data_IF_594909511947
#
_entry.id   IF_594909511947
#
_cell.length_a   1.000
_cell.length_b   1.000
_cell.length_c   1.000
_cell.angle_alpha   90.00
_cell.angle_beta   90.00
_cell.angle_gamma   90.00
#
_symmetry.space_group_name_H-M   'P 1'
#
loop_
_entity.id
_entity.type
_entity.pdbx_description
1 polymer ?
#
# COMPACT_ATOMS: atom_id res chain seq x y z
N UNK A 1 10.35 -30.85 -2.55
CA UNK A 1 10.66 -29.97 -1.20
C UNK A 1 10.47 -29.27 -1.79
N UNK A 2 8.96 -28.34 -1.54
CA UNK A 2 8.82 -26.91 -2.46
C UNK A 2 9.34 -25.91 -1.50
N UNK A 3 10.47 -25.09 -1.50
CA UNK A 3 10.95 -23.99 -1.16
C UNK A 3 9.78 -23.04 -1.03
N UNK A 4 9.13 -22.50 0.21
CA UNK A 4 8.55 -21.37 0.10
C UNK A 4 9.51 -20.25 0.90
N UNK A 5 9.79 -19.56 -0.45
CA UNK A 5 9.99 -17.96 -0.37
C UNK A 5 9.17 -17.06 0.72
N UNK A 6 9.01 -16.90 1.62
CA UNK A 6 9.06 -16.14 2.59
C UNK A 6 9.84 -14.80 2.18
N UNK A 7 8.48 -13.76 1.24
CA UNK A 7 8.74 -12.47 0.72
C UNK A 7 8.43 -11.62 2.03
N UNK A 8 9.22 -11.13 2.83
CA UNK A 8 8.48 -10.17 3.55
C UNK A 8 8.76 -9.39 2.83
N UNK A 9 6.61 -8.91 3.09
CA UNK A 9 6.19 -7.83 2.52
C UNK A 9 6.74 -6.38 3.16
N UNK A 10 7.71 -6.04 3.27
CA UNK A 10 7.73 -4.53 4.06
C UNK A 10 6.81 -3.65 3.73
N UNK A 11 6.15 -3.42 4.64
CA UNK A 11 4.77 -2.63 4.76
C UNK A 11 5.80 -1.38 5.54
N UNK A 12 6.07 -0.63 4.36
CA UNK A 12 7.29 0.53 5.26
C UNK A 12 5.79 1.80 6.03
N UNK A 13 5.93 1.13 7.32
CA UNK A 13 5.35 1.89 8.26
C UNK A 13 6.48 2.79 9.23
N UNK A 14 6.67 4.19 8.42
CA UNK A 14 7.61 5.18 8.96
C UNK A 14 6.71 5.75 10.04
N UNK A 15 6.99 5.49 11.26
CA UNK A 15 6.22 6.06 12.55
C UNK A 15 7.02 7.26 12.87
N UNK A 16 6.28 8.66 12.32
CA UNK A 16 7.03 9.87 12.27
C UNK A 16 6.28 10.74 13.52
N UNK A 17 6.03 11.96 14.19
CA UNK A 17 5.49 12.44 15.20
C UNK A 17 4.98 13.96 14.20
N UNK A 18 3.48 14.21 14.64
CA UNK A 18 2.91 15.30 14.07
C UNK A 18 3.47 16.68 14.05
N UNK A 19 3.79 17.35 12.87
CA UNK A 19 3.60 18.84 13.16
C UNK A 19 2.33 19.48 12.08
N UNK A 20 1.72 20.35 12.91
CA UNK A 20 0.29 20.91 12.50
C UNK A 20 0.79 21.59 10.92
N UNK A 21 0.30 21.33 10.09
CA UNK A 21 0.07 22.16 8.48
C UNK A 21 -1.16 22.87 8.71
N UNK A 22 -0.75 24.16 8.38
CA UNK A 22 -1.76 24.97 7.70
C UNK A 22 -2.49 24.84 6.43
N UNK A 23 -3.82 24.75 6.61
CA UNK A 23 -4.67 24.35 5.44
C UNK A 23 -5.40 23.03 5.66
N UNK A 24 -5.74 22.83 6.25
CA UNK A 24 -6.43 21.28 6.51
C UNK A 24 -8.20 22.17 6.75
N UNK A 25 -8.70 21.63 5.87
CA UNK A 25 -10.43 21.96 5.92
C UNK A 25 -10.41 21.44 7.69
N UNK A 26 -11.77 22.03 8.25
CA UNK A 26 -12.41 21.57 9.18
C UNK A 26 -12.93 20.38 8.89
N UNK A 27 -12.84 19.16 10.01
CA UNK A 27 -13.22 17.61 10.03
C UNK A 27 -14.91 18.03 9.96
N UNK A 28 -15.19 17.21 8.78
CA UNK A 28 -16.95 16.43 8.58
C UNK A 28 -17.48 16.13 9.91
N UNK A 29 -18.57 16.25 10.46
CA UNK A 29 -18.96 15.64 11.66
C UNK A 29 -19.44 14.22 11.54
N UNK A 30 -19.50 13.37 12.89
CA UNK A 30 -19.44 12.32 13.18
C UNK A 30 -20.26 11.59 11.87
N UNK A 31 -21.73 12.06 12.04
CA UNK A 31 -22.74 11.71 11.92
C UNK A 31 -22.69 11.58 9.90
N UNK A 32 -22.04 12.41 9.31
CA UNK A 32 -21.79 12.68 8.08
C UNK A 32 -20.69 11.44 7.52
N UNK A 33 -19.75 11.58 8.50
CA UNK A 33 -18.86 10.05 8.64
C UNK A 33 -19.62 8.96 8.47
N UNK A 34 -20.35 8.79 9.00
CA UNK A 34 -21.38 7.47 9.33
C UNK A 34 -22.31 7.36 8.25
N UNK A 35 -22.71 8.02 7.84
CA UNK A 35 -23.52 7.61 6.29
C UNK A 35 -22.19 7.92 5.04
N UNK A 36 -21.35 8.33 5.24
CA UNK A 36 -20.19 7.42 4.20
C UNK A 36 -19.79 6.44 4.59
N UNK A 37 -19.88 5.76 5.60
CA UNK A 37 -19.23 4.52 5.90
C UNK A 37 -20.22 3.53 5.44
N UNK A 38 -21.87 4.00 5.78
CA UNK A 38 -22.75 3.20 5.10
C UNK A 38 -22.85 3.35 3.23
N UNK A 39 -22.49 4.26 2.86
CA UNK A 39 -22.70 4.26 1.30
C UNK A 39 -21.70 3.25 1.12
N UNK A 40 -20.45 3.22 1.46
CA UNK A 40 -19.49 2.79 1.26
C UNK A 40 -19.19 0.77 0.91
N UNK A 41 -20.43 1.18 1.97
CA UNK A 41 -20.50 -0.45 2.19
C UNK A 41 -21.71 -1.08 1.13
N UNK A 42 -22.64 -0.29 0.58
CA UNK A 42 -23.89 -0.41 0.04
C UNK A 42 -24.56 -0.72 0.75
N UNK A 43 -24.69 -0.52 2.43
CA UNK A 43 -25.96 -0.96 3.28
C UNK A 43 -26.39 0.22 3.82
N UNK A 44 -27.40 0.85 3.40
CA UNK A 44 -28.04 2.18 4.36
C UNK A 44 -28.55 1.84 5.77
N UNK A 45 -28.74 0.38 5.44
CA UNK A 45 -29.59 -0.33 6.98
C UNK A 45 -28.38 -0.76 7.98
N UNK A 46 -27.07 -0.72 7.60
CA UNK A 46 -26.16 -1.66 8.15
C UNK A 46 -26.01 -0.73 9.79
N UNK A 47 -25.76 -1.86 10.61
CA UNK A 47 -25.52 -0.56 11.76
C UNK A 47 -23.70 -0.44 12.06
N UNK A 48 -23.82 0.90 11.87
CA UNK A 48 -22.62 1.39 11.92
C UNK A 48 -22.38 2.09 13.06
N UNK A 49 -21.15 1.58 13.66
CA UNK A 49 -21.32 2.66 15.17
C UNK A 49 -19.68 3.15 15.42
N UNK A 50 -20.21 4.65 15.57
CA UNK A 50 -18.41 5.35 15.95
C UNK A 50 -17.78 4.40 17.22
N UNK A 51 -16.78 4.51 17.26
CA UNK A 51 -15.83 3.61 17.85
C UNK A 51 -15.11 4.89 18.74
N UNK A 52 -14.01 5.18 17.78
CA UNK A 52 -12.97 6.36 18.19
C UNK A 52 -12.83 7.24 16.93
N UNK A 53 -12.07 8.49 17.49
CA UNK A 53 -10.99 9.37 16.43
C UNK A 53 -9.69 8.99 16.55
N UNK A 54 -9.35 8.30 15.26
CA UNK A 54 -7.57 7.82 15.65
C UNK A 54 -6.60 8.53 14.38
N UNK A 55 -5.76 9.04 15.07
CA UNK A 55 -4.44 9.60 14.37
C UNK A 55 -4.02 8.75 13.52
N UNK A 56 -3.96 8.09 12.69
CA UNK A 56 -2.34 7.22 11.71
C UNK A 56 -1.46 8.46 10.50
N UNK A 57 -0.33 7.79 10.21
CA UNK A 57 1.04 8.32 9.71
C UNK A 57 0.03 9.49 8.30
N UNK A 58 -0.69 9.14 7.91
CA UNK A 58 -1.06 10.20 6.99
C UNK A 58 -2.86 10.59 7.07
N UNK A 59 -4.00 10.60 8.07
CA UNK A 59 -4.79 11.48 8.13
C UNK A 59 -5.23 11.18 9.56
N UNK A 60 -6.20 11.67 10.15
CA UNK A 60 -6.97 11.46 11.01
C UNK A 60 -8.39 11.01 10.61
N UNK A 61 -8.60 9.98 11.28
CA UNK A 61 -9.90 9.14 10.91
C UNK A 61 -11.04 8.67 11.80
N UNK A 62 -12.53 8.82 11.89
CA UNK A 62 -13.53 8.37 12.55
C UNK A 62 -13.56 6.59 11.83
N UNK A 63 -13.45 5.99 13.30
CA UNK A 63 -13.86 4.38 13.41
C UNK A 63 -14.65 4.05 13.32
N UNK A 64 -15.32 3.24 12.25
CA UNK A 64 -16.52 2.80 13.17
C UNK A 64 -16.74 1.23 12.74
N UNK A 65 -17.35 0.76 14.07
CA UNK A 65 -17.52 -0.89 14.12
C UNK A 65 -18.74 -1.21 12.68
N UNK A 66 -18.18 -2.44 11.88
CA UNK A 66 -19.28 -2.97 11.26
C UNK A 66 -19.11 -4.69 11.78
N UNK A 67 -20.43 -5.19 12.41
CA UNK A 67 -20.03 -6.85 12.98
C UNK A 67 -19.25 -6.94 13.66
N UNK A 68 -18.25 -7.35 13.05
CA UNK A 68 -16.97 -7.96 13.63
C UNK A 68 -15.76 -7.31 13.09
N UNK A 69 -16.13 -6.47 11.51
CA UNK A 69 -15.17 -5.47 11.60
C UNK A 69 -15.17 -3.68 11.19
N UNK A 70 -14.24 -2.92 10.90
CA UNK A 70 -13.93 -1.84 10.67
C UNK A 70 -13.90 -0.69 9.58
N UNK A 71 -14.62 0.19 9.41
CA UNK A 71 -14.30 0.91 8.37
C UNK A 71 -13.88 2.37 9.43
N UNK A 72 -12.66 3.13 8.42
CA UNK A 72 -11.87 4.35 8.26
C UNK A 72 -12.58 5.20 7.56
N UNK A 73 -13.14 6.38 8.54
CA UNK A 73 -13.04 7.77 6.96
C UNK A 73 -12.39 8.61 7.79
N UNK A 74 -11.92 9.05 6.82
CA UNK A 74 -10.83 9.99 6.69
C UNK A 74 -11.59 11.66 7.22
N UNK A 75 -11.59 12.04 8.21
CA UNK A 75 -12.19 13.10 8.95
C UNK A 75 -12.29 14.60 8.25
N UNK A 76 -10.76 14.20 7.25
CA UNK A 76 -11.27 15.93 6.48
C UNK A 76 -11.84 16.02 4.98
N UNK A 77 -11.71 14.37 4.29
CA UNK A 77 -11.78 14.27 3.21
C UNK A 77 -13.63 13.80 3.13
N UNK A 78 -13.83 13.15 4.17
CA UNK A 78 -15.00 12.00 3.84
C UNK A 78 -14.82 10.63 2.75
N UNK A 79 -13.39 10.65 2.26
CA UNK A 79 -13.27 9.05 2.31
C UNK A 79 -13.31 7.72 2.79
N UNK A 80 -14.01 6.57 2.67
CA UNK A 80 -13.41 5.79 3.20
C UNK A 80 -11.60 5.46 2.86
N UNK A 81 -11.17 5.24 3.64
CA UNK A 81 -9.60 4.75 3.33
C UNK A 81 -8.89 3.79 3.71
N UNK A 82 -9.92 3.15 4.49
CA UNK A 82 -9.84 1.61 4.82
C UNK A 82 -10.82 0.84 5.69
N UNK A 83 -10.81 -0.20 5.24
CA UNK A 83 -12.06 -1.42 5.64
C UNK A 83 -11.56 -2.65 5.90
N UNK A 84 -12.01 -3.06 6.77
CA UNK A 84 -11.66 -4.87 7.64
C UNK A 84 -13.09 -5.70 7.84
N UNK A 85 -12.65 -6.47 7.13
CA UNK A 85 -13.85 -7.76 7.40
C UNK A 85 -13.43 -8.77 8.06
N UNK A 86 -13.47 -8.83 9.60
CA UNK A 86 -12.94 -10.42 9.94
C UNK A 86 -13.70 -11.40 9.59
N UNK A 87 -14.94 -11.43 9.79
CA UNK A 87 -15.77 -12.60 9.13
C UNK A 87 -15.07 -13.08 7.72
N UNK A 88 -15.06 -12.26 6.87
CA UNK A 88 -14.19 -12.96 5.37
C UNK A 88 -12.61 -13.48 5.79
N UNK A 89 -12.35 -13.96 6.88
CA UNK A 89 -10.87 -14.14 7.35
C UNK A 89 -11.35 -15.86 7.51
N UNK A 90 -12.88 -16.27 7.32
CA UNK A 90 -13.09 -17.83 7.82
C UNK A 90 -12.73 -18.43 6.72
N UNK A 91 -12.39 -19.85 7.08
CA UNK A 91 -12.00 -20.99 5.87
C UNK A 91 -10.92 -20.44 4.98
N UNK A 92 -9.68 -19.39 5.32
CA UNK A 92 -8.73 -18.83 4.97
C UNK A 92 -7.76 -19.65 4.73
N UNK A 93 -7.92 -20.85 5.01
CA UNK A 93 -6.41 -22.31 5.07
C UNK A 93 -6.76 -22.89 3.69
N UNK A 94 -7.42 -22.93 3.27
CA UNK A 94 -8.28 -23.57 1.95
C UNK A 94 -7.84 -23.05 0.71
N UNK A 95 -7.15 -22.98 0.03
CA UNK A 95 -6.85 -22.50 -1.61
C UNK A 95 -7.83 -23.01 -2.29
N UNK A 96 -8.92 -22.54 -2.85
CA UNK A 96 -9.95 -22.99 -3.78
C UNK A 96 -9.86 -21.98 -5.17
N UNK A 97 -9.83 -21.01 -4.90
CA UNK A 97 -9.07 -19.65 -6.08
C UNK A 97 -8.10 -20.23 -6.00
N UNK A 98 -7.53 -19.85 -7.57
CA UNK A 98 -6.26 -19.65 -7.91
C UNK A 98 -6.08 -18.63 -8.31
N UNK A 99 -4.93 -17.47 -8.26
CA UNK A 99 -4.45 -16.13 -8.36
C UNK A 99 -5.24 -15.13 -9.06
N UNK A 100 -5.75 -15.60 -10.61
CA UNK A 100 -6.24 -14.76 -11.79
C UNK A 100 -7.93 -14.58 -11.15
N UNK A 101 -8.61 -15.50 -10.73
CA UNK A 101 -9.76 -15.55 -10.35
C UNK A 101 -9.66 -14.41 -8.99
N UNK A 102 -9.08 -14.52 -8.13
CA UNK A 102 -8.45 -13.62 -6.79
C UNK A 102 -8.21 -12.21 -7.27
N UNK A 103 -7.61 -11.96 -8.42
CA UNK A 103 -6.87 -10.90 -8.91
C UNK A 103 -8.57 -10.10 -9.18
N UNK A 104 -8.88 -10.90 -10.08
CA UNK A 104 -10.57 -10.09 -11.20
C UNK A 104 -11.76 -9.73 -9.42
N UNK A 105 -11.67 -10.99 -8.63
CA UNK A 105 -12.79 -10.13 -7.72
C UNK A 105 -11.78 -8.92 -6.78
N UNK A 106 -10.38 -8.62 -7.11
CA UNK A 106 -10.32 -7.74 -5.43
C UNK A 106 -10.19 -6.49 -7.03
N UNK A 107 -9.79 -6.77 -8.48
CA UNK A 107 -9.62 -5.81 -9.28
C UNK A 107 -11.24 -4.94 -9.24
N UNK A 108 -12.47 -6.26 -9.40
CA UNK A 108 -13.75 -5.62 -9.23
C UNK A 108 -14.48 -4.60 -8.23
N UNK A 109 -13.97 -5.16 -6.61
CA UNK A 109 -14.40 -4.58 -5.54
C UNK A 109 -13.16 -3.04 -5.50
N UNK A 110 -12.00 -3.20 -6.40
CA UNK A 110 -11.62 -1.96 -6.45
C UNK A 110 -12.17 -0.88 -7.40
N UNK A 111 -12.34 -1.63 -8.59
CA UNK A 111 -13.11 -0.52 -9.51
C UNK A 111 -14.35 0.20 -8.42
N UNK A 112 -15.05 -0.27 -8.07
CA UNK A 112 -16.13 -0.23 -7.35
C UNK A 112 -16.00 0.72 -6.08
N UNK A 113 -15.16 0.53 -5.25
CA UNK A 113 -15.09 1.07 -3.98
C UNK A 113 -13.79 2.70 -4.45
N UNK A 114 -12.72 2.64 -5.18
CA UNK A 114 -11.86 3.57 -5.40
C UNK A 114 -12.41 4.47 -6.33
N UNK A 115 -13.13 5.72 -6.61
CA UNK A 115 -13.56 6.43 -7.38
C UNK A 115 -12.42 6.58 -8.60
N UNK A 116 -12.76 6.35 -9.93
CA UNK A 116 -12.03 6.51 -11.05
C UNK A 116 -10.60 5.82 -11.01
N UNK A 117 -10.60 4.32 -10.48
CA UNK A 117 -9.90 3.13 -10.59
C UNK A 117 -9.51 2.75 -12.46
N UNK A 118 -10.83 2.74 -12.80
CA UNK A 118 -11.12 2.19 -14.22
C UNK A 118 -9.86 3.23 -15.37
N UNK A 119 -10.42 5.10 -15.11
CA UNK A 119 -9.86 6.05 -15.66
C UNK A 119 -8.39 6.27 -15.07
N UNK A 120 -8.17 5.95 -14.54
CA UNK A 120 -6.68 5.78 -13.89
C UNK A 120 -5.49 4.89 -14.43
N UNK A 121 -4.20 5.16 -14.84
CA UNK A 121 -3.07 4.46 -14.91
C UNK A 121 -2.97 3.11 -13.26
N UNK A 122 -3.49 2.93 -13.32
CA UNK A 122 -3.55 1.93 -11.99
C UNK A 122 -2.50 0.64 -12.31
N UNK A 123 -1.41 0.71 -12.05
CA UNK A 123 -0.20 -0.58 -12.33
C UNK A 123 -0.13 -1.26 -10.91
N UNK A 124 -0.71 -2.40 -11.21
CA UNK A 124 -0.44 -4.05 -10.52
C UNK A 124 1.11 -3.64 -9.94
N UNK A 125 1.71 -3.68 -8.61
CA UNK A 125 2.92 -3.57 -7.88
C UNK A 125 3.29 -4.58 -7.29
N UNK A 126 2.27 -5.39 -6.58
CA UNK A 126 1.99 -6.88 -6.05
C UNK A 126 0.91 -7.55 -6.19
N UNK A 127 0.73 -8.84 -5.97
CA UNK A 127 -0.08 -9.80 -6.21
C UNK A 127 0.85 -11.09 -5.89
N UNK A 128 0.59 -11.46 -4.68
CA UNK A 128 1.11 -12.48 -3.76
C UNK A 128 0.06 -13.21 -2.80
N UNK A 129 0.50 -14.33 -3.05
CA UNK A 129 -0.55 -14.92 -2.16
C UNK A 129 0.15 -14.88 -0.34
N UNK A 130 -0.35 -14.55 0.35
CA UNK A 130 0.85 -14.40 2.00
C UNK A 130 -0.18 -15.20 2.74
N UNK A 131 0.84 -15.94 3.72
CA UNK A 131 0.69 -16.66 4.21
C UNK A 131 0.26 -16.33 5.83
N UNK A 132 -0.21 -16.29 6.93
CA UNK A 132 -0.40 -16.01 8.42
C UNK A 132 -0.03 -17.12 9.36
N UNK A 133 0.33 -17.94 8.50
CA UNK A 133 0.68 -19.08 9.21
C UNK A 133 -0.52 -20.14 9.88
N UNK A 134 -1.11 -20.01 11.32
CA UNK A 134 -2.36 -20.77 11.95
C UNK A 134 -3.13 -19.98 11.91
N UNK A 135 -3.30 -18.49 11.54
CA UNK A 135 -4.40 -17.38 10.98
C UNK A 135 -4.53 -17.70 9.55
N UNK A 136 -4.30 -18.84 8.59
CA UNK A 136 -4.51 -18.63 7.20
C UNK A 136 -4.24 -18.46 6.35
N UNK A 137 -3.92 -17.71 5.05
CA UNK A 137 -3.78 -17.41 3.72
C UNK A 137 -4.98 -15.88 3.39
N UNK A 138 -4.24 -15.38 2.73
CA UNK A 138 -4.65 -14.19 2.16
C UNK A 138 -4.35 -13.71 0.54
N UNK A 139 -4.85 -13.99 -0.46
CA UNK A 139 -4.17 -12.90 -1.95
C UNK A 139 -3.80 -11.49 -1.60
N UNK A 140 -3.00 -11.19 -1.97
CA UNK A 140 -2.74 -9.53 -1.72
C UNK A 140 -2.57 -8.89 -2.89
N UNK A 141 -3.33 -7.67 -3.35
CA UNK A 141 -3.31 -7.11 -4.78
C UNK A 141 -2.99 -5.73 -4.44
N UNK A 142 -1.90 -5.36 -4.52
CA UNK A 142 -1.35 -3.73 -4.31
C UNK A 142 -1.47 -3.01 -5.85
N UNK A 143 -2.19 -2.08 -6.24
CA UNK A 143 -2.00 -1.06 -7.32
C UNK A 143 -2.01 0.46 -6.71
N UNK A 144 -0.94 0.59 -7.53
CA UNK A 144 -0.63 2.40 -7.68
C UNK A 144 -0.61 3.21 -9.17
N UNK A 145 -1.40 4.48 -8.42
CA UNK A 145 -1.71 5.20 -9.61
C UNK A 145 -0.24 5.78 -10.37
N UNK A 146 -0.01 5.65 -11.25
CA UNK A 146 1.45 5.84 -12.42
C UNK A 146 1.10 7.10 -13.36
N UNK A 147 1.28 8.27 -12.91
CA UNK A 147 1.31 9.41 -14.15
C UNK A 147 2.17 9.83 -14.34
N UNK A 148 2.72 9.34 -15.89
CA UNK A 148 3.51 9.86 -16.91
C UNK A 148 5.25 9.65 -16.39
N UNK A 149 4.99 7.98 -16.11
CA UNK A 149 5.91 6.89 -15.49
C UNK A 149 6.24 7.28 -13.89
N UNK A 150 5.50 7.99 -13.35
CA UNK A 150 5.86 7.77 -11.47
C UNK A 150 4.46 7.28 -11.38
N UNK A 151 5.23 6.61 -10.46
CA UNK A 151 4.37 6.32 -9.23
C UNK A 151 3.91 7.24 -8.12
N UNK A 152 2.80 7.21 -7.90
CA UNK A 152 2.26 8.59 -6.81
C UNK A 152 1.93 7.42 -6.03
N UNK A 153 2.03 8.65 -4.93
CA UNK A 153 1.67 8.52 -3.71
C UNK A 153 0.03 7.37 -3.42
N UNK A 154 -0.67 7.73 -4.63
CA UNK A 154 -2.48 6.75 -4.59
C UNK A 154 -1.95 5.54 -4.91
N UNK A 155 -2.84 4.65 -3.89
CA UNK A 155 -2.37 3.45 -3.64
C UNK A 155 -4.34 2.68 -3.57
N UNK A 156 -4.46 1.67 -3.94
CA UNK A 156 -5.18 0.35 -3.72
C UNK A 156 -4.78 -0.72 -3.21
N UNK A 157 -4.98 -1.02 -2.11
CA UNK A 157 -4.58 -2.04 -1.71
C UNK A 157 -6.20 -3.25 -1.68
N UNK A 158 -6.21 -4.01 -1.71
CA UNK A 158 -7.55 -5.13 -1.72
C UNK A 158 -6.48 -6.56 -1.36
N UNK A 159 -7.20 -7.18 0.07
CA UNK A 159 -7.03 -8.55 0.32
C UNK A 159 -8.12 -9.54 -0.24
N UNK A 160 -7.90 -10.48 -0.38
CA UNK A 160 -9.21 -11.61 -0.76
C UNK A 160 -8.79 -12.82 -0.21
N UNK A 161 -10.03 -13.78 0.42
CA UNK A 161 -9.88 -14.77 0.90
C UNK A 161 -9.70 -15.83 0.13
N UNK A 162 -8.31 -16.83 0.07
CA UNK A 162 -8.55 -17.86 -1.14
C UNK A 162 -9.51 -19.02 -0.82
N UNK A 163 -10.34 -19.50 0.16
CA UNK A 163 -10.89 -20.19 0.25
C UNK A 163 -12.89 -19.31 -0.51
N UNK A 164 -12.90 -18.44 -0.24
CA UNK A 164 -13.92 -17.98 -0.42
C UNK A 164 -14.14 -16.88 -1.62
N UNK A 165 -13.07 -16.13 -1.96
CA UNK A 165 -13.46 -14.97 -3.13
C UNK A 165 -13.86 -13.55 -1.87
N UNK A 166 -13.70 -13.88 -0.69
CA UNK A 166 -14.58 -12.77 -0.33
C UNK A 166 -13.39 -11.83 -0.13
N UNK A 167 -13.93 -10.52 0.33
CA UNK A 167 -12.78 -9.56 0.89
C UNK A 167 -12.80 -9.04 1.99
N UNK A 168 -11.37 -9.63 2.59
CA UNK A 168 -10.98 -9.62 3.41
C UNK A 168 -10.42 -8.12 3.99
N UNK A 169 -9.96 -7.26 3.47
CA UNK A 169 -9.55 -5.77 3.78
C UNK A 169 -9.68 -4.89 2.37
N UNK A 170 -9.49 -3.69 2.68
CA UNK A 170 -9.29 -2.58 1.18
C UNK A 170 -8.76 -1.36 2.33
N UNK A 171 -7.98 -1.18 1.39
CA UNK A 171 -7.24 0.41 1.84
C UNK A 171 -7.23 0.79 0.27
N UNK A 172 -7.98 2.17 0.39
CA UNK A 172 -8.03 3.33 -1.00
C UNK A 172 -7.70 4.41 -0.31
N UNK A 173 -5.97 5.08 -0.98
CA UNK A 173 -5.59 6.18 -0.05
C UNK A 173 -5.39 6.92 -1.57
N UNK A 174 -5.68 8.66 -1.56
CA UNK A 174 -5.74 9.42 -2.60
C UNK A 174 -4.86 10.59 -1.81
N UNK A 175 -3.71 10.95 -2.34
CA UNK A 175 -3.31 12.45 -1.81
C UNK A 175 -3.03 13.09 -3.43
N UNK A 176 -3.07 14.12 -2.83
CA UNK A 176 -2.38 15.31 -4.16
C UNK A 176 -1.13 15.18 -4.13
N UNK A 177 -0.79 15.52 -5.54
CA UNK A 177 0.80 15.39 -5.78
C UNK A 177 1.40 16.77 -5.34
N UNK A 178 2.24 17.19 -4.49
CA UNK A 178 2.82 18.17 -3.87
C UNK A 178 4.35 18.27 -3.94
N UNK A 179 5.41 17.67 -4.81
CA UNK A 179 6.33 17.61 -5.29
C UNK A 179 6.50 17.62 -7.39
N UNK A 180 7.64 18.68 -7.34
CA UNK A 180 7.83 18.45 -8.70
C UNK A 180 8.08 16.72 -9.32
N UNK A 181 7.41 16.53 -10.53
CA UNK A 181 7.77 14.83 -11.01
C UNK A 181 8.99 14.75 -11.56
N UNK A 182 9.86 15.86 -12.37
CA UNK A 182 10.84 15.68 -13.19
C UNK A 182 12.08 15.49 -11.83
N UNK A 183 12.70 13.97 -12.34
CA UNK A 183 13.79 13.51 -11.95
C UNK A 183 15.17 14.33 -12.11
N UNK A 184 16.24 14.74 -11.26
CA UNK A 184 17.28 15.62 -12.01
C UNK A 184 18.29 14.26 -12.28
N UNK A 185 18.44 13.14 -11.59
CA UNK A 185 19.08 11.79 -11.30
C UNK A 185 18.67 10.98 -12.50
N UNK A 186 19.60 10.27 -13.22
CA UNK A 186 18.99 9.65 -14.15
C UNK A 186 18.42 8.00 -13.38
N UNK A 187 17.93 7.15 -14.30
CA UNK A 187 18.03 5.96 -13.67
C UNK A 187 18.96 5.28 -13.50
N UNK A 188 19.65 5.49 -14.81
CA UNK A 188 21.54 4.86 -14.72
C UNK A 188 21.84 5.33 -13.38
N UNK A 189 22.18 6.78 -13.45
CA UNK A 189 23.10 7.08 -12.07
C UNK A 189 22.31 6.63 -10.57
N UNK A 190 21.08 6.26 -10.62
CA UNK A 190 20.12 5.92 -9.47
C UNK A 190 20.59 4.26 -9.40
N UNK A 191 20.69 3.67 -10.39
CA UNK A 191 21.37 1.97 -10.02
C UNK A 191 22.85 2.47 -9.69
N UNK A 192 23.56 3.19 -10.14
CA UNK A 192 25.22 2.73 -9.95
C UNK A 192 25.17 3.55 -8.60
N UNK A 193 24.35 4.31 -8.01
CA UNK A 193 24.22 4.57 -6.36
C UNK A 193 24.10 4.14 -5.99
N UNK A 194 22.78 2.92 -6.53
CA UNK A 194 22.33 2.17 -5.05
C UNK A 194 23.20 1.14 -5.12
N UNK A 195 23.84 0.49 -6.59
CA UNK A 195 25.34 -0.58 -6.40
C UNK A 195 26.34 -0.52 -5.16
N UNK A 196 26.58 0.98 -5.34
CA UNK A 196 27.68 1.67 -4.08
C UNK A 196 27.04 1.33 -2.49
N UNK A 197 25.56 1.09 -2.54
CA UNK A 197 25.31 0.62 -1.11
C UNK A 197 25.81 -1.02 -0.70
N UNK A 198 26.20 -1.80 -1.75
CA UNK A 198 26.35 -3.73 -1.47
C UNK A 198 27.47 -3.47 -2.12
N UNK A 199 28.68 -3.44 -1.50
CA UNK A 199 30.07 -3.44 -1.76
C UNK A 199 30.49 -5.17 -1.65
N UNK A 200 30.54 -5.52 -2.42
CA UNK A 200 31.11 -7.10 -2.79
C UNK A 200 30.19 -8.01 -2.88
N UNK A 201 28.53 -7.25 -3.66
CA UNK A 201 27.59 -7.93 -4.06
C UNK A 201 28.07 -8.02 -5.49
N UNK A 202 27.66 -9.45 -6.04
CA UNK A 202 27.59 -9.72 -7.37
C UNK A 202 26.27 -9.51 -7.71
N UNK A 203 25.67 -8.20 -8.44
CA UNK A 203 24.26 -8.16 -8.67
C UNK A 203 23.66 -9.34 -9.82
N UNK A 204 22.70 -9.86 -9.74
CA UNK A 204 22.02 -10.56 -10.75
C UNK A 204 20.98 -9.84 -11.42
N UNK A 205 20.17 -9.23 -10.78
CA UNK A 205 19.04 -8.26 -11.02
C UNK A 205 19.61 -6.63 -10.10
N UNK A 206 18.29 -5.78 -11.28
CA UNK A 206 18.22 -4.96 -10.28
C UNK A 206 16.80 -3.99 -11.23
N UNK A 207 15.70 -3.08 -10.81
CA UNK A 207 15.03 -2.57 -10.83
C UNK A 207 14.64 -0.92 -10.23
N UNK A 208 14.53 -0.20 -11.02
CA UNK A 208 14.31 1.17 -10.57
C UNK A 208 12.92 1.79 -11.04
N UNK A 209 11.87 2.19 -10.06
CA UNK A 209 10.79 2.56 -10.41
C UNK A 209 10.97 3.92 -9.93
N UNK A 210 10.55 5.44 -10.98
CA UNK A 210 10.56 6.77 -9.98
C UNK A 210 9.06 6.87 -9.68
N UNK A 211 9.24 7.11 -8.10
CA UNK A 211 8.14 7.17 -7.01
C UNK A 211 7.52 8.30 -6.22
N UNK A 212 6.87 8.91 -6.34
CA UNK A 212 6.09 10.05 -5.06
C UNK A 212 6.24 9.03 -3.63
N UNK A 213 6.88 9.10 -2.83
CA UNK A 213 7.02 8.50 -1.27
C UNK A 213 7.13 9.90 -0.09
N UNK A 214 6.88 9.54 0.93
CA UNK A 214 6.08 10.05 1.66
C UNK A 214 8.22 10.34 2.77
N UNK A 215 8.93 11.05 3.13
CA UNK A 215 10.11 10.79 3.32
C UNK A 215 9.64 11.62 4.93
N UNK A 216 8.82 12.12 5.18
CA UNK A 216 8.23 12.91 6.31
C UNK A 216 6.48 12.81 6.21
N UNK A 217 5.63 12.86 7.47
CA UNK A 217 4.61 13.24 7.29
C UNK A 217 3.40 13.88 6.41
N UNK A 218 4.46 15.07 6.18
CA UNK A 218 3.50 16.29 5.31
C UNK A 218 4.41 16.35 3.88
N UNK A 219 5.88 16.02 3.52
CA UNK A 219 6.88 16.18 3.00
C UNK A 219 6.78 14.96 1.85
N UNK A 220 6.60 14.90 0.74
CA UNK A 220 6.75 14.19 -0.37
C UNK A 220 8.07 14.42 -0.96
N UNK A 221 8.73 13.05 -1.62
CA UNK A 221 9.74 13.69 -2.31
C UNK A 221 9.45 13.05 -3.53
N UNK A 222 10.19 13.07 -4.56
CA UNK A 222 10.75 12.52 -5.81
C UNK A 222 11.56 11.35 -5.11
N UNK A 223 11.30 10.45 -5.92
CA UNK A 223 12.46 9.25 -5.15
C UNK A 223 12.78 8.00 -6.73
N UNK A 224 14.02 7.45 -6.70
CA UNK A 224 14.16 6.47 -7.18
C UNK A 224 14.14 5.22 -5.95
N UNK A 225 12.64 4.20 -6.46
CA UNK A 225 12.78 3.11 -5.48
C UNK A 225 13.65 1.98 -6.08
N UNK A 226 14.63 1.21 -5.96
CA UNK A 226 15.87 1.27 -6.80
C UNK A 226 16.00 -0.95 -5.30
N UNK A 227 15.35 -1.84 -6.73
CA UNK A 227 14.95 -3.20 -6.14
C UNK A 227 17.00 -3.53 -6.54
N UNK A 228 17.42 -4.05 -5.47
CA UNK A 228 18.93 -4.99 -6.29
C UNK A 228 18.56 -6.36 -5.60
N UNK A 229 19.20 -7.11 -6.62
CA UNK A 229 19.47 -8.79 -6.14
C UNK A 229 20.98 -9.12 -6.11
N UNK A 230 21.27 -9.65 -5.96
CA UNK A 230 22.57 -10.44 -5.50
C UNK A 230 22.43 -11.43 -6.03
N UNK A 231 23.84 -12.36 -5.98
CA UNK A 231 23.79 -14.02 -6.27
C UNK A 231 23.69 -14.49 -4.58
N UNK A 232 22.53 -15.16 -4.11
CA UNK A 232 22.44 -16.06 -3.19
C UNK A 232 24.05 -16.53 -2.34
N UNK A 233 24.27 -16.04 -1.19
CA UNK A 233 25.26 -17.05 -0.34
C UNK A 233 24.89 -17.80 0.76
N UNK A 234 24.66 -19.15 0.01
CA UNK A 234 24.02 -20.53 0.19
C UNK A 234 22.50 -19.99 0.53
N UNK A 235 21.68 -19.77 1.23
CA UNK A 235 20.36 -19.87 1.72
C UNK A 235 20.00 -18.77 1.51
N UNK A 236 21.01 -17.26 2.07
CA UNK A 236 20.77 -16.18 2.24
C UNK A 236 20.54 -15.19 0.81
N UNK A 237 19.81 -14.61 0.51
CA UNK A 237 19.28 -13.47 -0.59
C UNK A 237 20.57 -12.54 0.01
N UNK A 238 21.28 -11.86 -1.42
CA UNK A 238 22.19 -10.53 -0.94
C UNK A 238 20.86 -9.77 -1.76
N UNK A 239 21.30 -8.39 -1.72
CA UNK A 239 20.25 -7.12 -2.12
C UNK A 239 19.66 -6.29 -0.98
N UNK A 240 18.85 -5.95 -1.97
CA UNK A 240 17.62 -4.95 -0.36
C UNK A 240 16.85 -4.22 -1.57
N UNK A 241 16.73 -3.32 -1.00
CA UNK A 241 15.68 -2.06 -1.65
C UNK A 241 16.18 -0.94 -1.06
N UNK A 242 16.54 -0.11 -2.11
CA UNK A 242 16.69 1.32 -1.57
C UNK A 242 16.47 2.70 -2.31
N UNK A 243 15.83 3.94 -0.86
CA UNK A 243 15.25 4.64 -1.66
C UNK A 243 16.11 5.60 -1.80
N UNK A 244 16.35 6.88 -3.05
CA UNK A 244 17.36 7.37 -3.50
C UNK A 244 16.25 8.76 -3.85
N UNK A 245 16.84 9.97 -3.38
CA UNK A 245 16.41 11.16 -3.48
C UNK A 245 16.78 11.78 -5.46
N UNK A 246 15.39 11.67 -6.08
CA UNK A 246 15.52 11.79 -7.64
C UNK A 246 16.23 13.23 -7.77
N UNK A 247 16.85 14.30 -7.05
CA UNK A 247 16.48 15.23 -7.49
C UNK A 247 18.03 15.51 -6.41
N UNK A 248 18.22 15.45 -5.42
CA UNK A 248 19.83 15.37 -4.91
C UNK A 248 20.74 14.21 -5.18
N UNK A 249 20.36 12.80 -5.52
CA UNK A 249 21.36 11.59 -5.21
C UNK A 249 21.28 11.07 -4.02
N UNK A 250 21.01 11.53 -3.46
CA UNK A 250 21.06 11.29 -1.61
C UNK A 250 20.42 10.21 -1.57
N UNK A 251 20.76 9.00 -0.90
CA UNK A 251 20.58 7.80 0.06
C UNK A 251 19.45 7.95 0.75
N UNK A 252 18.16 8.09 0.89
CA UNK A 252 17.18 8.41 1.62
C UNK A 252 16.85 7.39 3.03
N UNK A 253 17.34 5.24 2.29
CA UNK A 253 17.01 4.64 2.80
C UNK A 253 17.72 3.39 2.15
N UNK A 254 18.27 2.38 3.11
CA UNK A 254 19.08 0.95 2.36
C UNK A 254 17.99 -0.23 3.73
N UNK A 255 17.27 -0.92 2.98
CA UNK A 255 16.81 -1.98 3.20
C UNK A 255 17.35 -3.39 2.94
N UNK A 256 18.04 -3.63 3.47
CA UNK A 256 18.84 -5.04 3.38
C UNK A 256 17.98 -6.06 3.21
N UNK A 257 18.07 -7.43 1.99
CA UNK A 257 17.40 -8.85 2.44
C UNK A 257 17.92 -9.07 3.59
N UNK A 258 17.23 -10.13 4.46
CA UNK A 258 17.19 -10.95 5.57
C UNK A 258 17.65 -12.26 5.58
#
# INVERSE_FOLDING_TARGET
MKRIYILATLCLIIAVSVAAAAGINAPIGVDTAKEKAQDFLNAPDATVQYQKTERLNQGEYYVFGIGDGQVYVNAHTGAVERATFDSARKDSHEIRLDQAAAEAAARAYAEEKYSGFAEKSMRLIESNLVSHGDAGSEYLYIWREEKNGVLTPNTVVVNVNPGTGEIVSYIGIRREIKCPLEPALSRDEALKVAAGQFPGIRVTGATADLSVEYTRPDAQTLTWVVTMKGEPEGDVLQGGLIVIDARAGEVLMVSPYL
#
